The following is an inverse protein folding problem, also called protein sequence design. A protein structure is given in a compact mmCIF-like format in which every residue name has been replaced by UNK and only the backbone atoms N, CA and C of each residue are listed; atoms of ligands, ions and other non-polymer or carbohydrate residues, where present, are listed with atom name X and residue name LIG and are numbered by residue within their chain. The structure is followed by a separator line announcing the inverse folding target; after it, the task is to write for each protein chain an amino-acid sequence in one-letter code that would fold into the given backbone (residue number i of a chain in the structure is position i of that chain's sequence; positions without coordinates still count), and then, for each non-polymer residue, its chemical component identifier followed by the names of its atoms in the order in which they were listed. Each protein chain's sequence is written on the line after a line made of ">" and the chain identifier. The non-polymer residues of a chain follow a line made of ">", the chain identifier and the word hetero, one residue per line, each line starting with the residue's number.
data_IF_448934297115
#
_entry.id   IF_448934297115
#
_cell.length_a   1.000
_cell.length_b   1.000
_cell.length_c   1.000
_cell.angle_alpha   90.00
_cell.angle_beta   90.00
_cell.angle_gamma   90.00
#
_symmetry.space_group_name_H-M   'P 1'
#
loop_
_entity.id
_entity.type
_entity.pdbx_description
1 polymer ?
#
# COMPACT_ATOMS: atom_id res chain seq x y z
N UNK A 1 6.08 -32.42 -41.51
CA UNK A 1 5.09 -31.78 -40.95
C UNK A 1 5.09 -30.32 -41.75
N UNK A 2 4.36 -29.82 -42.33
CA UNK A 2 4.39 -28.09 -42.96
C UNK A 2 4.13 -27.36 -41.90
N UNK A 3 4.36 -26.31 -42.04
CA UNK A 3 4.00 -25.05 -41.13
C UNK A 3 2.32 -24.93 -40.92
N UNK A 4 1.95 -25.40 -41.71
CA UNK A 4 0.32 -24.98 -42.51
C UNK A 4 -0.56 -26.33 -41.31
N UNK A 5 0.14 -27.41 -41.46
CA UNK A 5 -0.38 -28.26 -40.39
C UNK A 5 -0.20 -28.51 -39.05
N UNK A 6 0.69 -27.50 -38.87
CA UNK A 6 0.79 -27.16 -37.52
C UNK A 6 0.05 -26.23 -36.93
N UNK A 7 -0.24 -25.09 -37.60
CA UNK A 7 -1.52 -24.10 -37.70
C UNK A 7 -2.48 -24.89 -37.49
N UNK A 8 -3.04 -25.65 -38.11
CA UNK A 8 -4.36 -26.11 -38.56
C UNK A 8 -4.32 -27.24 -36.79
N UNK A 9 -3.31 -28.04 -36.74
CA UNK A 9 -3.73 -28.17 -35.11
C UNK A 9 -3.71 -27.69 -33.42
N UNK A 10 -3.13 -26.77 -34.20
CA UNK A 10 -3.11 -25.89 -33.27
C UNK A 10 -4.61 -24.76 -32.76
N UNK A 11 -5.27 -24.45 -34.00
CA UNK A 11 -6.51 -24.04 -34.05
C UNK A 11 -7.32 -25.01 -33.64
N UNK A 12 -7.19 -26.33 -34.31
CA UNK A 12 -8.24 -27.24 -33.67
C UNK A 12 -8.25 -27.66 -32.04
N UNK A 13 -7.07 -27.51 -31.87
CA UNK A 13 -6.97 -28.00 -30.31
C UNK A 13 -7.43 -26.52 -29.37
N UNK A 14 -6.99 -25.15 -29.71
CA UNK A 14 -7.82 -24.06 -28.98
C UNK A 14 -9.37 -24.10 -29.33
N UNK A 15 -10.40 -24.81 -30.63
CA UNK A 15 -11.20 -25.00 -30.40
C UNK A 15 -11.72 -25.73 -29.41
N UNK A 16 -11.15 -27.20 -29.45
CA UNK A 16 -12.21 -27.96 -28.76
C UNK A 16 -11.72 -27.51 -27.11
N UNK A 17 -10.77 -27.21 -26.85
CA UNK A 17 -10.21 -26.76 -25.10
C UNK A 17 -11.57 -25.33 -25.04
N UNK A 18 -11.72 -24.36 -25.68
CA UNK A 18 -12.70 -23.02 -25.35
C UNK A 18 -14.29 -24.04 -25.44
N UNK A 19 -14.68 -24.72 -26.67
CA UNK A 19 -15.88 -25.70 -26.03
C UNK A 19 -16.15 -26.41 -25.15
N UNK A 20 -15.05 -26.76 -24.47
CA UNK A 20 -14.87 -27.46 -22.88
C UNK A 20 -14.97 -26.19 -21.62
N UNK A 21 -14.91 -24.38 -22.15
CA UNK A 21 -14.93 -23.75 -20.85
C UNK A 21 -16.63 -23.37 -20.82
N UNK A 22 -17.27 -23.79 -19.26
CA UNK A 22 -18.53 -23.25 -19.27
C UNK A 22 -18.58 -21.47 -19.33
N UNK A 23 -19.70 -21.18 -20.77
CA UNK A 23 -19.90 -20.10 -20.15
C UNK A 23 -19.89 -19.58 -18.75
N UNK A 24 -19.49 -18.26 -18.54
CA UNK A 24 -19.52 -17.99 -17.25
C UNK A 24 -20.68 -16.83 -17.00
N UNK A 25 -22.19 -17.18 -17.24
CA UNK A 25 -23.09 -16.12 -17.25
C UNK A 25 -23.27 -15.02 -16.14
N UNK A 26 -22.63 -15.26 -14.99
CA UNK A 26 -22.19 -14.42 -13.82
C UNK A 26 -21.23 -13.44 -13.30
N UNK A 27 -20.61 -13.46 -14.51
CA UNK A 27 -19.31 -12.67 -13.91
C UNK A 27 -19.70 -11.58 -13.45
N UNK A 28 -20.46 -11.11 -14.10
CA UNK A 28 -21.21 -9.52 -13.74
C UNK A 28 -21.28 -9.50 -12.35
N UNK A 29 -22.84 -10.14 -11.93
CA UNK A 29 -22.90 -10.78 -10.72
C UNK A 29 -22.46 -11.08 -9.99
N UNK A 30 -20.91 -11.85 -9.72
CA UNK A 30 -19.91 -12.16 -9.06
C UNK A 30 -19.16 -10.70 -8.91
N UNK A 31 -18.85 -9.67 -9.79
CA UNK A 31 -18.20 -8.29 -9.39
C UNK A 31 -19.06 -7.95 -8.78
N UNK A 32 -20.21 -7.71 -9.03
CA UNK A 32 -21.21 -6.65 -8.18
C UNK A 32 -21.43 -7.32 -6.66
N UNK A 33 -21.80 -8.40 -6.21
CA UNK A 33 -21.86 -9.28 -5.23
C UNK A 33 -20.81 -8.67 -3.93
N UNK A 34 -19.56 -8.95 -4.93
CA UNK A 34 -18.27 -8.76 -3.82
C UNK A 34 -18.34 -7.07 -3.65
N UNK A 35 -18.90 -5.93 -4.66
CA UNK A 35 -18.92 -4.64 -4.12
C UNK A 35 -20.03 -4.42 -3.01
N UNK A 36 -20.87 -4.95 -3.02
CA UNK A 36 -22.08 -4.66 -2.24
C UNK A 36 -21.96 -5.47 -0.78
N UNK A 37 -20.88 -6.26 -0.19
CA UNK A 37 -20.80 -6.60 0.55
C UNK A 37 -19.79 -6.44 1.14
N UNK A 38 -18.77 -5.19 0.94
CA UNK A 38 -18.06 -4.26 1.24
C UNK A 38 -18.68 -3.33 2.03
N UNK A 39 -19.10 -2.90 1.32
CA UNK A 39 -20.36 -1.18 1.37
C UNK A 39 -21.41 -1.39 2.59
N UNK A 40 -21.90 -2.61 3.03
CA UNK A 40 -22.43 -3.26 3.95
C UNK A 40 -21.77 -3.30 5.57
N UNK A 41 -20.44 -3.00 5.18
CA UNK A 41 -19.73 -3.27 6.32
C UNK A 41 -19.24 -1.79 6.97
N UNK A 42 -19.27 -1.13 6.29
CA UNK A 42 -19.16 0.58 6.64
C UNK A 42 -20.39 1.06 7.43
N UNK A 43 -21.56 1.09 7.26
CA UNK A 43 -22.20 1.07 7.94
C UNK A 43 -22.01 1.07 9.86
N UNK A 44 -22.21 0.18 9.86
CA UNK A 44 -22.04 -0.25 11.40
C UNK A 44 -21.22 0.26 12.22
N UNK A 45 -20.03 0.90 12.03
CA UNK A 45 -18.82 1.39 12.78
C UNK A 45 -19.31 3.34 12.66
N UNK A 46 -20.48 3.78 11.96
CA UNK A 46 -20.58 4.81 12.19
C UNK A 46 -21.84 5.57 13.38
N UNK A 47 -22.30 4.62 14.69
CA UNK A 47 -23.18 4.66 15.44
C UNK A 47 -23.16 5.38 16.79
N UNK A 48 -21.68 5.96 16.94
CA UNK A 48 -21.30 6.80 18.58
C UNK A 48 -20.29 7.81 18.28
N UNK A 49 -21.38 9.07 17.62
CA UNK A 49 -21.05 10.33 18.80
C UNK A 49 -21.95 11.64 17.49
N UNK A 50 -23.45 11.27 18.10
CA UNK A 50 -24.14 12.52 18.23
C UNK A 50 -25.35 12.45 19.56
N UNK A 51 -25.23 13.78 20.21
CA UNK A 51 -26.20 13.79 21.09
C UNK A 51 -25.99 14.54 21.78
N UNK A 52 -25.64 16.07 22.41
CA UNK A 52 -26.33 16.58 24.03
C UNK A 52 -26.25 17.89 23.38
N UNK A 53 -27.06 18.09 23.11
CA UNK A 53 -27.69 19.77 23.30
C UNK A 53 -29.20 19.73 23.92
N UNK A 54 -29.38 20.16 25.11
CA UNK A 54 -30.48 20.61 25.56
C UNK A 54 -30.18 21.50 26.65
N UNK A 55 -30.73 22.85 26.06
CA UNK A 55 -30.56 23.89 26.96
C UNK A 55 -31.69 23.46 28.10
N UNK A 56 -30.94 24.70 29.78
CA UNK A 56 -31.86 24.50 30.99
C UNK A 56 -31.30 26.54 31.26
N UNK A 57 -32.56 27.17 30.58
CA UNK A 57 -32.59 28.09 31.29
C UNK A 57 -33.64 28.83 32.37
N UNK A 58 -32.91 28.88 33.08
CA UNK A 58 -33.82 29.11 34.62
C UNK A 58 -33.45 31.01 34.65
N UNK A 59 -34.60 31.59 34.44
CA UNK A 59 -34.74 32.83 35.15
C UNK A 59 -33.79 33.62 36.41
N UNK A 60 -33.77 34.89 36.34
CA UNK A 60 -32.94 35.21 37.96
C UNK A 60 -33.26 36.59 37.58
N UNK A 61 -34.43 37.72 37.83
CA UNK A 61 -34.33 38.76 37.98
C UNK A 61 -33.62 39.47 39.09
N UNK A 62 -33.04 40.58 38.74
CA UNK A 62 -32.17 41.32 39.91
C UNK A 62 -31.99 43.24 38.71
N UNK A 63 -33.15 43.52 39.50
CA UNK A 63 -32.94 45.50 39.23
C UNK A 63 -31.73 46.16 39.54
N UNK A 64 -31.01 47.07 38.65
CA UNK A 64 -30.45 48.40 39.15
C UNK A 64 -29.44 48.48 38.54
N UNK A 65 -29.12 49.84 37.54
CA UNK A 65 -27.91 50.79 37.43
C UNK A 65 -27.56 50.98 36.31
N UNK A 66 -27.64 51.89 35.71
CA UNK A 66 -27.02 53.36 34.45
C UNK A 66 -25.54 52.92 34.51
N UNK A 67 -24.75 52.77 32.84
CA UNK A 67 -24.10 53.77 32.60
C UNK A 67 -23.65 53.21 31.20
N UNK A 68 -23.75 53.89 30.16
CA UNK A 68 -23.16 53.89 29.02
C UNK A 68 -21.88 53.72 29.12
N UNK A 69 -21.75 52.50 28.33
CA UNK A 69 -20.25 53.01 27.18
C UNK A 69 -20.37 52.04 25.90
N UNK A 70 -20.18 52.14 24.57
CA UNK A 70 -19.58 51.70 23.69
C UNK A 70 -18.99 51.09 23.49
N UNK A 71 -18.45 49.96 24.11
CA UNK A 71 -17.41 48.85 24.15
C UNK A 71 -17.70 48.30 22.81
N UNK A 72 -16.64 48.43 21.84
CA UNK A 72 -16.68 47.38 20.78
C UNK A 72 -15.80 46.34 21.33
N UNK A 73 -16.49 45.11 20.97
CA UNK A 73 -15.98 43.42 21.28
C UNK A 73 -14.49 43.81 20.01
N UNK A 74 -13.79 43.03 20.75
CA UNK A 74 -12.12 42.55 19.80
C UNK A 74 -12.64 41.27 19.06
N UNK A 75 -12.86 41.76 17.43
CA UNK A 75 -12.45 40.84 16.63
C UNK A 75 -11.43 39.58 16.82
N UNK A 76 -12.17 38.83 17.56
CA UNK A 76 -11.06 37.23 18.70
C UNK A 76 -11.14 36.71 16.68
N UNK A 77 -9.88 37.01 15.94
CA UNK A 77 -9.32 36.15 14.94
C UNK A 77 -9.05 34.59 15.47
N UNK A 78 -10.43 33.99 15.01
CA UNK A 78 -9.76 32.60 15.33
C UNK A 78 -9.08 32.23 14.13
N UNK A 79 -7.90 31.74 14.84
CA UNK A 79 -6.59 31.59 13.66
C UNK A 79 -7.01 30.09 14.28
N UNK A 80 -8.06 29.46 13.04
CA UNK A 80 -7.71 28.20 12.45
C UNK A 80 -6.26 27.86 12.37
N UNK A 81 -6.07 26.79 13.28
CA UNK A 81 -4.95 26.25 12.52
C UNK A 81 -4.70 25.80 11.15
N UNK A 82 -3.68 26.24 10.69
CA UNK A 82 -3.58 26.00 8.78
C UNK A 82 -3.20 24.65 9.11
N UNK A 83 -3.97 24.03 8.28
CA UNK A 83 -3.56 22.59 7.67
C UNK A 83 -2.34 22.52 7.40
N UNK A 84 -0.81 22.03 7.55
CA UNK A 84 0.17 22.26 6.93
C UNK A 84 0.61 21.45 5.94
N UNK A 85 0.31 21.78 4.70
CA UNK A 85 -0.08 21.52 3.13
C UNK A 85 1.08 20.61 3.13
N UNK A 86 1.33 19.54 3.25
CA UNK A 86 2.32 18.46 3.65
C UNK A 86 3.32 18.79 2.17
N UNK A 87 4.51 18.88 1.68
CA UNK A 87 5.09 19.29 0.73
C UNK A 87 4.99 18.09 0.33
N UNK A 88 4.20 17.69 -1.39
CA UNK A 88 4.22 16.59 -2.16
C UNK A 88 6.10 15.73 -2.10
N UNK A 89 5.16 14.56 -0.82
CA UNK A 89 6.57 13.59 -1.77
C UNK A 89 7.52 13.39 -2.76
N UNK A 90 8.46 13.77 -3.29
CA UNK A 90 8.82 13.25 -4.84
C UNK A 90 9.56 12.08 -4.64
N UNK A 91 8.54 11.07 -5.06
CA UNK A 91 8.91 9.48 -5.54
C UNK A 91 10.32 9.15 -6.24
N UNK A 92 11.20 9.03 -6.26
CA UNK A 92 12.05 8.52 -7.67
C UNK A 92 12.98 7.39 -6.73
N UNK A 93 13.48 6.90 -8.10
CA UNK A 93 14.48 5.85 -8.01
C UNK A 93 15.70 6.35 -7.22
N UNK A 94 16.25 7.97 -6.73
CA UNK A 94 17.16 8.51 -5.85
C UNK A 94 16.51 8.54 -4.66
N UNK A 95 14.90 9.08 -4.49
CA UNK A 95 14.91 8.70 -2.95
C UNK A 95 14.86 7.36 -2.28
N UNK A 96 14.71 6.47 -3.01
CA UNK A 96 14.47 4.50 -2.94
C UNK A 96 15.70 4.35 -2.58
N UNK A 97 17.01 4.69 -3.30
CA UNK A 97 18.18 4.16 -3.28
C UNK A 97 18.82 4.34 -1.86
N UNK A 98 19.88 2.85 -1.61
CA UNK A 98 20.43 2.57 -0.08
C UNK A 98 20.34 1.18 0.25
N UNK A 99 20.44 0.72 1.08
CA UNK A 99 20.57 -0.68 1.67
C UNK A 99 19.28 -0.98 2.61
N UNK A 100 18.82 -1.84 2.98
CA UNK A 100 17.61 -2.07 3.04
C UNK A 100 17.15 -3.60 3.76
N UNK A 101 16.78 -3.53 5.44
CA UNK A 101 16.80 -4.42 6.05
C UNK A 101 15.33 -4.61 6.59
N UNK A 102 15.05 -6.33 5.86
CA UNK A 102 13.34 -6.34 6.42
C UNK A 102 12.82 -6.64 7.66
N UNK A 103 12.18 -5.89 8.14
CA UNK A 103 11.46 -5.90 9.60
C UNK A 103 10.50 -6.32 9.63
N UNK A 104 9.25 -5.92 8.62
CA UNK A 104 7.86 -6.91 8.63
C UNK A 104 7.51 -7.74 7.44
N UNK A 105 7.45 -9.31 7.35
CA UNK A 105 7.12 -9.45 5.86
C UNK A 105 5.43 -10.06 6.34
N UNK A 106 4.77 -10.23 5.24
CA UNK A 106 3.25 -11.00 5.53
C UNK A 106 3.68 -12.13 5.12
N UNK A 107 3.03 -13.52 5.73
CA UNK A 107 3.25 -15.00 5.87
C UNK A 107 4.84 -15.43 6.51
N UNK A 108 5.70 -14.16 6.96
CA UNK A 108 6.69 -14.75 7.71
C UNK A 108 6.83 -14.66 8.81
N UNK A 109 7.13 -15.70 9.77
CA UNK A 109 7.23 -15.80 11.22
C UNK A 109 7.99 -15.45 11.70
N UNK A 110 9.21 -15.39 11.44
CA UNK A 110 10.93 -14.48 11.81
C UNK A 110 11.92 -14.44 10.89
N UNK A 111 12.33 -12.89 10.78
CA UNK A 111 13.00 -12.89 10.06
C UNK A 111 14.45 -12.57 10.89
N UNK A 112 14.64 -13.04 11.84
CA UNK A 112 16.09 -12.80 13.03
C UNK A 112 16.45 -14.74 12.35
N UNK A 113 16.10 -15.14 11.84
CA UNK A 113 16.68 -16.72 11.98
C UNK A 113 17.94 -16.18 11.48
N UNK A 114 18.84 -16.84 12.11
CA UNK A 114 20.37 -17.40 11.47
C UNK A 114 20.56 -18.10 9.96
N UNK A 115 21.52 -17.39 9.03
CA UNK A 115 21.32 -17.74 7.78
C UNK A 115 22.76 -17.36 7.50
N UNK A 116 23.08 -17.81 6.26
CA UNK A 116 24.36 -17.90 5.73
C UNK A 116 24.87 -16.17 5.79
N UNK A 117 24.06 -15.82 5.01
CA UNK A 117 24.16 -14.19 4.88
C UNK A 117 23.15 -13.36 5.88
N UNK A 118 23.20 -11.75 5.56
CA UNK A 118 22.45 -10.85 6.11
C UNK A 118 21.16 -10.70 4.76
N UNK A 119 20.24 -11.08 4.56
CA UNK A 119 18.87 -10.78 3.89
C UNK A 119 18.69 -9.35 3.75
N UNK A 120 19.08 -8.53 3.07
CA UNK A 120 19.05 -7.30 2.39
C UNK A 120 18.71 -7.18 1.23
N UNK A 121 18.06 -5.49 0.88
CA UNK A 121 17.87 -5.43 -0.28
C UNK A 121 18.63 -4.05 -0.72
N UNK A 122 19.24 -3.75 -1.77
CA UNK A 122 20.46 -2.97 -2.34
C UNK A 122 19.14 -1.89 -3.35
N UNK A 123 18.83 -0.67 -3.28
CA UNK A 123 18.55 -0.30 -4.56
C UNK A 123 19.25 0.97 -5.11
N UNK A 124 19.47 0.70 -6.22
CA UNK A 124 20.15 1.61 -7.37
C UNK A 124 19.73 2.72 -7.67
N UNK A 125 20.10 4.26 -7.87
CA UNK A 125 19.38 5.26 -8.52
C UNK A 125 19.23 4.92 -9.91
N UNK A 126 20.20 4.38 -10.93
CA UNK A 126 19.58 3.49 -12.00
C UNK A 126 18.61 2.89 -12.05
N UNK A 127 17.56 2.80 -11.24
CA UNK A 127 16.86 1.97 -11.22
C UNK A 127 17.28 0.01 -11.51
N UNK A 128 18.51 -0.29 -10.86
CA UNK A 128 18.41 -1.34 -10.26
C UNK A 128 18.83 -1.85 -9.02
N UNK A 129 18.48 -3.36 -9.04
CA UNK A 129 18.75 -3.10 -7.34
C UNK A 129 19.01 -4.75 -7.22
N UNK A 130 19.64 -5.10 -6.48
CA UNK A 130 20.79 -6.49 -5.73
C UNK A 130 20.03 -6.83 -4.72
N UNK A 131 20.45 -7.95 -3.87
CA UNK A 131 20.59 -8.28 -3.02
C UNK A 131 20.87 -9.67 -1.97
N UNK A 132 20.78 -9.94 -1.11
CA UNK A 132 20.71 -11.48 -0.42
C UNK A 132 19.20 -11.79 0.11
N UNK A 133 18.68 -12.91 0.06
CA UNK A 133 17.42 -13.72 0.45
C UNK A 133 18.08 -14.57 1.66
N UNK A 134 19.45 -14.20 2.37
CA UNK A 134 20.29 -14.95 3.76
C UNK A 134 20.87 -15.81 2.84
N UNK A 135 20.50 -16.34 1.30
CA UNK A 135 21.00 -17.93 1.05
C UNK A 135 21.54 -17.41 -0.63
N UNK A 136 20.93 -16.98 -1.15
CA UNK A 136 21.17 -16.57 -2.13
C UNK A 136 21.13 -15.09 -2.83
N UNK A 137 22.05 -14.60 -3.64
CA UNK A 137 22.41 -13.54 -4.48
C UNK A 137 21.03 -13.51 -5.37
N UNK A 138 19.79 -12.28 -5.26
CA UNK A 138 18.79 -11.94 -5.79
C UNK A 138 19.34 -10.32 -6.81
N UNK A 139 18.78 -10.27 -7.68
CA UNK A 139 18.47 -9.22 -8.36
C UNK A 139 17.03 -8.72 -9.49
N UNK A 140 17.58 -7.31 -9.95
CA UNK A 140 16.57 -7.13 -11.24
C UNK A 140 16.43 -5.90 -11.46
N UNK A 141 15.44 -5.10 -11.91
CA UNK A 141 14.82 -4.03 -12.13
C UNK A 141 13.99 -3.15 -11.71
N UNK A 142 13.77 -2.14 -11.07
CA UNK A 142 12.68 -1.26 -11.03
C UNK A 142 12.16 -0.05 -11.26
N UNK A 143 11.16 0.65 -11.16
CA UNK A 143 10.61 1.56 -11.31
C UNK A 143 9.89 2.51 -10.37
N UNK A 144 10.17 3.47 -10.01
CA UNK A 144 9.36 4.48 -9.41
C UNK A 144 8.04 5.34 -10.31
N UNK A 145 7.10 5.07 -10.13
CA UNK A 145 5.96 6.39 -10.76
C UNK A 145 5.74 7.34 -9.36
N UNK A 146 4.90 8.21 -10.40
CA UNK A 146 3.97 8.66 -9.43
C UNK A 146 3.35 8.74 -8.27
N UNK A 147 3.11 9.16 -7.19
CA UNK A 147 2.55 8.98 -5.98
C UNK A 147 2.84 7.51 -5.29
N UNK A 148 4.47 6.84 -5.80
CA UNK A 148 5.03 5.74 -4.96
C UNK A 148 4.74 4.58 -6.09
N UNK A 149 3.65 4.64 -7.18
CA UNK A 149 3.82 3.50 -7.88
C UNK A 149 5.24 2.39 -7.99
N UNK A 150 5.03 0.95 -7.80
CA UNK A 150 5.93 0.51 -7.52
C UNK A 150 5.78 -0.75 -8.92
N UNK A 151 6.98 -0.78 -9.80
CA UNK A 151 6.97 -2.15 -10.24
C UNK A 151 8.58 -2.57 -10.44
N UNK A 152 8.89 -4.37 -10.22
CA UNK A 152 10.09 -4.57 -10.11
C UNK A 152 9.77 -5.81 -10.85
N UNK A 153 11.79 -6.19 -11.42
CA UNK A 153 11.73 -7.64 -12.26
C UNK A 153 12.71 -8.38 -11.29
N UNK A 154 12.43 -9.75 -11.45
CA UNK A 154 13.37 -10.59 -10.85
C UNK A 154 14.29 -11.44 -11.97
N UNK A 155 15.45 -10.88 -11.79
CA UNK A 155 16.36 -12.10 -12.30
C UNK A 155 16.45 -13.47 -11.51
N UNK A 156 17.55 -14.65 -12.10
CA UNK A 156 17.80 -15.81 -12.06
C UNK A 156 18.13 -15.65 -10.51
N UNK A 157 18.31 -16.29 -9.79
CA UNK A 157 18.95 -16.40 -8.41
C UNK A 157 19.81 -18.30 -8.46
N UNK A 158 20.79 -18.31 -7.63
CA UNK A 158 20.87 -19.54 -7.20
C UNK A 158 20.33 -20.49 -6.19
N UNK A 159 20.22 -21.76 -6.44
CA UNK A 159 19.77 -22.88 -5.61
C UNK A 159 19.39 -23.42 -4.23
N UNK A 160 20.68 -22.34 -3.58
CA UNK A 160 20.56 -22.68 -2.27
C UNK A 160 19.94 -23.39 -1.03
N UNK A 161 19.86 -24.21 -0.79
CA UNK A 161 18.57 -24.52 0.09
C UNK A 161 18.34 -24.07 1.67
N UNK A 162 17.79 -23.04 1.99
CA UNK A 162 17.74 -22.64 3.66
C UNK A 162 16.45 -22.53 3.49
N UNK A 163 15.83 -21.34 4.73
CA UNK A 163 14.78 -20.77 4.76
C UNK A 163 15.06 -19.24 4.91
N UNK A 164 14.70 -19.09 3.04
CA UNK A 164 15.21 -17.65 2.70
C UNK A 164 13.89 -16.70 3.04
N UNK A 165 14.65 -15.42 2.76
CA UNK A 165 13.50 -14.17 3.05
C UNK A 165 12.56 -14.08 1.65
N UNK A 166 11.51 -13.86 1.37
CA UNK A 166 10.89 -14.34 0.18
C UNK A 166 10.77 -12.63 -0.42
N UNK A 167 12.25 -12.05 -0.19
CA UNK A 167 12.13 -10.32 -1.10
C UNK A 167 11.32 -11.02 -2.41
N UNK A 168 11.77 -10.59 -3.46
CA UNK A 168 11.48 -11.39 -4.72
C UNK A 168 9.62 -11.26 -4.79
N UNK A 169 9.40 -12.37 -3.59
CA UNK A 169 7.55 -12.39 -3.76
C UNK A 169 7.20 -10.95 -3.73
N UNK A 170 8.06 -10.19 -2.49
CA UNK A 170 7.32 -9.05 -2.33
C UNK A 170 7.36 -7.87 -3.26
N UNK A 171 8.71 -8.24 -3.72
CA UNK A 171 9.24 -6.86 -5.15
C UNK A 171 8.30 -7.26 -6.52
N UNK A 172 7.72 -8.49 -6.90
CA UNK A 172 6.64 -9.46 -7.69
C UNK A 172 5.56 -8.34 -7.40
N UNK A 173 5.38 -8.78 -6.57
CA UNK A 173 3.28 -8.71 -5.96
C UNK A 173 3.55 -7.26 -5.23
N UNK A 174 4.25 -6.35 -5.26
CA UNK A 174 4.49 -4.82 -5.13
C UNK A 174 3.77 -4.09 -6.22
N UNK A 175 2.80 -2.95 -5.48
CA UNK A 175 2.27 -1.94 -6.80
C UNK A 175 2.58 -0.40 -6.32
N UNK A 176 2.33 -0.20 -4.70
CA UNK A 176 3.11 1.23 -4.44
C UNK A 176 3.75 0.99 -3.48
N UNK A 177 4.92 1.90 -2.76
CA UNK A 177 5.27 1.61 -1.92
C UNK A 177 5.15 3.60 -1.16
N UNK A 178 5.63 3.04 0.10
CA UNK A 178 5.52 4.04 0.93
C UNK A 178 7.21 4.51 1.62
N UNK A 179 7.50 5.78 1.59
CA UNK A 179 8.65 5.78 2.18
C UNK A 179 9.03 6.97 3.13
N UNK A 180 9.35 7.02 4.35
CA UNK A 180 9.74 7.70 5.34
C UNK A 180 11.23 7.81 5.30
N UNK A 181 12.37 8.68 6.08
CA UNK A 181 13.38 8.56 6.17
C UNK A 181 14.33 7.48 6.32
N UNK A 182 14.03 6.54 7.28
CA UNK A 182 14.63 5.21 7.12
C UNK A 182 13.72 4.09 7.45
N UNK A 183 12.67 4.08 6.69
CA UNK A 183 11.50 3.26 6.33
C UNK A 183 10.70 3.37 5.11
N UNK A 184 10.67 1.78 4.67
CA UNK A 184 10.42 1.46 3.16
C UNK A 184 9.48 0.75 3.61
N UNK A 185 8.13 0.86 2.71
CA UNK A 185 7.05 0.01 2.97
C UNK A 185 6.37 0.06 1.87
N UNK A 186 6.38 -1.65 1.06
CA UNK A 186 5.72 -2.23 0.24
C UNK A 186 3.89 -2.50 0.29
N UNK A 187 3.11 -1.95 -0.75
CA UNK A 187 1.66 -2.34 -0.73
C UNK A 187 1.57 -3.37 -1.84
N UNK A 188 0.98 -4.10 -1.76
CA UNK A 188 -0.08 -5.05 -2.93
C UNK A 188 -1.01 -4.16 -3.45
N UNK A 189 -2.05 -4.71 -4.44
CA UNK A 189 -2.77 -4.00 -5.39
C UNK A 189 -4.29 -3.54 -4.65
N UNK A 190 -4.24 -4.44 -3.31
CA UNK A 190 -5.03 -4.43 -2.41
C UNK A 190 -5.14 -3.31 -1.24
N UNK A 191 -3.78 -3.02 -1.63
CA UNK A 191 -3.52 -1.73 -0.52
C UNK A 191 -2.94 -2.17 0.79
N UNK A 192 -2.77 -3.19 0.92
CA UNK A 192 -2.50 -4.09 2.23
C UNK A 192 -1.12 -4.00 1.92
N UNK A 193 -0.51 -3.97 3.23
CA UNK A 193 0.95 -4.00 3.61
C UNK A 193 2.08 -5.53 3.14
N UNK A 194 2.38 -5.26 2.46
CA UNK A 194 3.12 -6.67 2.26
C UNK A 194 4.50 -6.95 3.14
N UNK A 195 5.12 -5.98 3.16
CA UNK A 195 6.53 -5.92 4.11
C UNK A 195 6.92 -4.62 4.39
N UNK A 196 7.79 -4.29 5.63
CA UNK A 196 8.24 -2.84 5.91
C UNK A 196 10.02 -3.46 5.67
N UNK A 197 10.54 -2.70 5.50
CA UNK A 197 12.24 -2.18 5.47
C UNK A 197 12.70 -1.30 6.30
N UNK A 198 13.53 -1.08 7.06
CA UNK A 198 15.31 -0.33 7.90
C UNK A 198 15.87 0.33 6.91
N UNK A 199 16.24 1.03 6.49
CA UNK A 199 17.55 1.36 6.44
C UNK A 199 18.66 0.63 6.97
N UNK A 200 19.44 -0.25 6.15
CA UNK A 200 20.61 -0.42 6.79
C UNK A 200 21.97 0.92 7.23
N UNK A 201 22.18 1.26 8.25
CA UNK A 201 23.88 2.32 8.73
C UNK A 201 24.71 1.92 8.27
#
# INVERSE_FOLDING_TARGET
>A
MSNTDLEDDLRGTFERAAASVPQAADLTERATTGARRAQRRTWIVSGAAAVAVAAVAVAGFGLAGTRNQPMQPPVAAEQAPASAASTPQVFSNKTVAGTWRPVQMVGVQSLKKARPDDPVLVFKPDGTWKGSDGCNGIGGTYTIGQRGAFSATSGGQHMVGCENVPHTGVLRDAKRIAISADTLQFFGADGRQLASYARAR
#
